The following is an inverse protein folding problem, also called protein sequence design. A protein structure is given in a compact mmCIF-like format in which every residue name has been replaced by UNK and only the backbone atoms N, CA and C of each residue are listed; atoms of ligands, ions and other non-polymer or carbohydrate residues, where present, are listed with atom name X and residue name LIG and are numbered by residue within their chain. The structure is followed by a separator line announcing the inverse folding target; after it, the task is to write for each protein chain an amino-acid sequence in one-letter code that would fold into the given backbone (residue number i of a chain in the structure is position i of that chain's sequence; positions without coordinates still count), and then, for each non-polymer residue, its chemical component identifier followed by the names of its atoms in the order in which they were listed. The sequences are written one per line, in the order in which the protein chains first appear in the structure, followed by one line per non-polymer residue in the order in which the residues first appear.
data_IF_593450898043
#
_entry.id   IF_593450898043
#
_cell.length_a   1.000
_cell.length_b   1.000
_cell.length_c   1.000
_cell.angle_alpha   90.00
_cell.angle_beta   90.00
_cell.angle_gamma   90.00
#
_symmetry.space_group_name_H-M   'P 1'
#
loop_
_entity.id
_entity.type
_entity.pdbx_description
1 polymer ?
#
# COMPACT_ATOMS: atom_id res chain seq x y z
N UNK A 1 -14.43 44.15 47.94
CA UNK A 1 -14.63 42.92 47.06
C UNK A 1 -15.47 43.01 46.07
N UNK A 2 -14.46 42.67 44.52
CA UNK A 2 -14.96 42.20 43.09
C UNK A 2 -13.45 41.53 42.87
N UNK A 3 -13.91 40.91 41.83
CA UNK A 3 -13.47 39.84 41.93
C UNK A 3 -12.57 39.94 40.35
N UNK A 4 -11.31 39.67 40.41
CA UNK A 4 -10.13 39.46 39.42
C UNK A 4 -9.86 37.59 39.11
N UNK A 5 -11.02 37.83 38.34
CA UNK A 5 -9.82 36.20 37.39
C UNK A 5 -9.95 37.01 35.69
N UNK A 6 -8.91 37.24 35.34
CA UNK A 6 -8.59 37.26 33.83
C UNK A 6 -8.72 35.57 33.63
N UNK A 7 -9.84 35.32 33.08
CA UNK A 7 -9.51 33.62 32.06
C UNK A 7 -8.51 33.92 31.00
N UNK A 8 -7.58 33.16 31.52
CA UNK A 8 -6.62 32.66 30.57
C UNK A 8 -6.58 32.33 28.92
N UNK A 9 -7.68 32.52 28.73
CA UNK A 9 -7.91 32.69 27.35
C UNK A 9 -7.41 33.49 26.73
N UNK A 10 -6.16 33.72 25.89
CA UNK A 10 -5.83 34.86 25.24
C UNK A 10 -7.24 35.23 24.02
N UNK A 11 -7.54 36.39 23.98
CA UNK A 11 -8.43 36.52 22.76
C UNK A 11 -7.52 35.95 21.61
N UNK A 12 -8.24 34.65 21.42
CA UNK A 12 -7.82 34.40 19.70
C UNK A 12 -8.26 34.99 18.44
N UNK A 13 -7.52 35.96 17.71
CA UNK A 13 -7.42 36.63 16.78
C UNK A 13 -8.67 36.36 15.96
N UNK A 14 -9.89 36.89 15.79
CA UNK A 14 -10.83 36.21 14.47
C UNK A 14 -9.99 35.74 13.24
N UNK A 15 -8.96 35.98 13.02
CA UNK A 15 -8.05 35.70 11.70
C UNK A 15 -7.50 34.16 11.80
N UNK A 16 -7.51 33.74 13.44
CA UNK A 16 -6.80 32.19 13.84
C UNK A 16 -8.07 31.38 13.83
N UNK A 17 -9.66 31.77 13.92
CA UNK A 17 -10.59 31.36 13.94
C UNK A 17 -11.02 30.71 12.39
N UNK A 18 -10.68 31.74 11.60
CA UNK A 18 -11.30 31.68 10.39
C UNK A 18 -10.37 30.63 9.56
N UNK A 19 -9.20 30.56 10.06
CA UNK A 19 -8.01 29.40 9.20
C UNK A 19 -8.29 28.24 10.24
N UNK A 20 -8.73 28.44 11.22
CA UNK A 20 -8.87 27.04 11.92
C UNK A 20 -10.09 26.02 11.64
N UNK A 21 -11.24 27.32 11.47
CA UNK A 21 -12.15 26.82 10.65
C UNK A 21 -12.00 26.45 9.50
N UNK A 22 -11.57 26.65 8.17
CA UNK A 22 -11.32 26.17 7.03
C UNK A 22 -10.24 24.95 7.51
N UNK A 23 -9.75 24.86 8.35
CA UNK A 23 -8.69 23.30 7.67
C UNK A 23 -9.39 22.41 8.85
N UNK A 24 -10.78 22.68 9.72
CA UNK A 24 -11.18 21.64 10.34
C UNK A 24 -12.44 21.49 8.80
N UNK A 25 -12.85 22.46 8.24
CA UNK A 25 -13.89 22.11 7.32
C UNK A 25 -13.32 21.18 6.00
N UNK A 26 -12.02 21.59 5.58
CA UNK A 26 -11.60 20.50 4.82
C UNK A 26 -10.74 19.60 5.10
N UNK A 27 -10.44 19.10 6.49
CA UNK A 27 -10.26 17.70 7.03
C UNK A 27 -11.29 17.42 7.19
N UNK A 28 -13.00 17.61 7.41
CA UNK A 28 -13.73 17.13 7.76
C UNK A 28 -14.47 16.41 6.52
N UNK A 29 -14.19 17.64 5.35
CA UNK A 29 -14.30 17.03 4.02
C UNK A 29 -13.91 16.10 3.25
N UNK A 30 -12.24 15.81 3.59
CA UNK A 30 -11.83 14.29 2.95
C UNK A 30 -12.21 13.10 4.23
N UNK A 31 -12.46 13.64 5.34
CA UNK A 31 -12.93 12.19 5.81
C UNK A 31 -14.45 11.74 5.45
N UNK A 32 -15.17 12.80 4.69
CA UNK A 32 -16.69 12.27 4.71
C UNK A 32 -16.63 12.07 3.07
N UNK A 33 -16.03 12.23 2.28
CA UNK A 33 -16.01 12.64 0.59
C UNK A 33 -15.49 11.56 -0.28
N UNK A 34 -15.83 10.79 -0.07
CA UNK A 34 -15.25 9.16 -0.64
C UNK A 34 -15.85 7.98 -0.22
N UNK A 35 -16.94 7.91 -0.43
CA UNK A 35 -17.64 6.48 -0.41
C UNK A 35 -19.09 6.86 -1.54
N UNK A 36 -18.88 6.65 -2.82
CA UNK A 36 -19.65 6.08 -3.96
C UNK A 36 -19.00 5.50 -5.22
N UNK A 37 -18.78 4.16 -5.14
CA UNK A 37 -18.78 3.30 -6.40
C UNK A 37 -18.98 2.30 -6.01
N UNK A 38 -20.03 1.93 -5.68
CA UNK A 38 -20.61 0.41 -6.90
C UNK A 38 -19.76 -0.95 -6.69
N UNK A 39 -20.92 -1.55 -6.59
CA UNK A 39 -20.65 -2.50 -6.17
C UNK A 39 -19.68 -3.71 -6.67
N UNK A 40 -19.11 -4.22 -5.95
CA UNK A 40 -19.19 -5.66 -6.14
C UNK A 40 -18.74 -6.47 -5.00
N UNK A 41 -20.08 -7.09 -4.18
CA UNK A 41 -19.72 -8.28 -2.96
C UNK A 41 -18.56 -9.24 -3.50
N UNK A 42 -17.60 -8.50 -2.88
CA UNK A 42 -16.61 -9.75 -2.61
C UNK A 42 -16.83 -10.24 -1.12
N UNK A 43 -17.45 -11.69 -0.70
CA UNK A 43 -17.36 -12.71 0.45
C UNK A 43 -16.10 -12.41 0.87
N UNK A 44 -15.71 -11.55 2.07
CA UNK A 44 -14.57 -11.25 2.58
C UNK A 44 -14.63 -12.51 3.67
N UNK A 45 -14.37 -14.23 3.95
CA UNK A 45 -13.98 -14.74 4.80
C UNK A 45 -12.69 -14.19 5.49
N UNK A 46 -12.27 -13.40 6.69
CA UNK A 46 -10.98 -13.19 7.06
C UNK A 46 -11.08 -14.36 7.95
N UNK A 47 -10.37 -15.40 7.98
CA UNK A 47 -10.45 -16.29 9.32
C UNK A 47 -9.51 -15.69 10.31
N UNK A 48 -10.35 -15.15 11.13
CA UNK A 48 -9.60 -14.86 12.53
C UNK A 48 -9.14 -16.02 13.62
N UNK A 49 -7.98 -16.54 13.11
CA UNK A 49 -7.43 -17.51 14.04
C UNK A 49 -6.10 -15.87 14.68
N UNK A 50 -6.45 -15.91 15.97
CA UNK A 50 -5.84 -15.60 16.78
C UNK A 50 -4.78 -16.77 17.05
N UNK A 51 -3.19 -16.56 17.32
CA UNK A 51 -2.47 -17.38 17.78
C UNK A 51 -2.00 -16.19 19.15
N UNK A 52 -2.01 -16.49 20.19
CA UNK A 52 -1.23 -15.67 21.41
C UNK A 52 0.38 -16.33 21.21
N UNK A 53 1.19 -15.81 21.28
CA UNK A 53 2.53 -16.47 22.24
C UNK A 53 3.00 -14.78 22.46
N UNK A 54 3.68 -15.06 23.40
CA UNK A 54 3.96 -13.80 24.65
C UNK A 54 5.48 -13.87 24.07
N UNK A 55 5.22 -12.07 24.62
CA UNK A 55 6.49 -11.11 25.14
C UNK A 55 7.83 -11.69 24.41
N UNK A 56 8.26 -10.42 23.57
CA UNK A 56 9.24 -9.10 23.91
C UNK A 56 9.26 -8.13 23.12
N UNK A 57 9.19 -7.02 23.72
CA UNK A 57 9.26 -5.74 23.22
C UNK A 57 10.62 -5.46 22.44
N UNK A 58 10.72 -5.70 21.17
CA UNK A 58 11.36 -4.98 20.21
C UNK A 58 10.01 -4.13 19.07
N UNK A 59 10.49 -3.07 17.97
CA UNK A 59 9.52 -2.61 16.94
C UNK A 59 9.49 -3.34 15.97
N UNK A 60 8.27 -4.65 16.06
CA UNK A 60 7.67 -5.71 15.39
C UNK A 60 7.89 -4.92 13.74
N UNK A 61 8.87 -5.42 13.05
CA UNK A 61 8.35 -5.24 11.83
C UNK A 61 7.69 -6.79 11.54
N UNK A 62 6.24 -6.79 11.27
CA UNK A 62 5.10 -7.72 11.03
C UNK A 62 5.53 -8.50 10.22
N UNK A 63 6.97 -9.37 10.22
CA UNK A 63 7.21 -9.90 8.76
C UNK A 63 5.89 -11.42 8.62
N UNK A 64 4.47 -11.33 8.45
CA UNK A 64 3.93 -12.09 8.06
C UNK A 64 3.85 -12.50 6.83
N UNK A 65 4.85 -13.50 6.82
CA UNK A 65 4.57 -14.63 5.60
C UNK A 65 3.20 -15.16 5.26
N UNK A 66 2.15 -14.59 4.41
CA UNK A 66 0.92 -15.15 3.67
C UNK A 66 1.63 -16.06 2.43
N UNK A 67 1.79 -16.86 3.16
CA UNK A 67 2.02 -18.51 2.38
C UNK A 67 0.20 -18.11 2.35
N UNK A 68 -0.52 -17.56 1.31
CA UNK A 68 -1.75 -18.07 0.65
C UNK A 68 -1.39 -19.43 -0.26
N UNK A 69 -1.32 -20.71 0.34
CA UNK A 69 -1.13 -21.29 -0.11
C UNK A 69 -1.98 -22.00 -1.37
N UNK A 70 -1.62 -21.12 -2.70
CA UNK A 70 -2.01 -20.93 -4.08
C UNK A 70 -1.15 -21.24 -4.86
N UNK A 71 -0.69 -22.60 -4.74
CA UNK A 71 0.59 -23.18 -5.54
C UNK A 71 -0.18 -23.34 -7.11
N UNK A 72 -1.13 -23.01 -7.46
CA UNK A 72 -2.46 -22.79 -8.59
C UNK A 72 -3.18 -21.46 -8.60
N UNK A 73 -2.60 -20.62 -7.79
CA UNK A 73 -3.59 -19.34 -8.09
C UNK A 73 -2.79 -17.92 -9.47
N UNK A 74 -4.28 -17.90 -10.57
CA UNK A 74 -3.87 -17.28 -11.28
C UNK A 74 -4.00 -15.58 -10.30
N UNK A 75 -4.69 -15.76 -9.21
CA UNK A 75 -4.87 -14.13 -9.03
C UNK A 75 -4.85 -14.06 -7.57
N UNK A 76 -3.86 -12.69 -6.97
CA UNK A 76 -3.54 -12.61 -5.80
C UNK A 76 -4.07 -11.34 -5.48
N UNK A 77 -4.49 -11.16 -4.10
CA UNK A 77 -4.80 -10.08 -3.52
C UNK A 77 -4.26 -9.43 -2.04
N UNK A 78 -3.42 -8.41 -2.50
CA UNK A 78 -2.45 -7.95 -0.95
C UNK A 78 -3.52 -7.05 -0.47
N UNK A 79 -3.86 -6.53 0.40
CA UNK A 79 -3.74 -5.54 1.11
C UNK A 79 -3.58 -5.38 2.90
N UNK A 80 -2.44 -4.36 2.60
CA UNK A 80 -1.72 -3.43 3.83
C UNK A 80 -2.28 -2.05 4.24
N UNK A 81 -2.53 -1.78 5.49
CA UNK A 81 -2.86 -0.54 6.03
C UNK A 81 -2.62 -0.59 7.31
N UNK A 82 -2.42 0.66 7.79
CA UNK A 82 -1.10 1.54 8.38
C UNK A 82 -0.50 0.68 9.79
N UNK A 83 0.29 0.10 8.93
CA UNK A 83 1.50 -1.12 9.06
C UNK A 83 3.07 -0.87 8.58
N UNK A 84 3.52 -1.63 8.75
CA UNK A 84 4.51 -1.55 7.76
C UNK A 84 4.53 -3.71 8.05
N UNK A 85 4.64 -3.94 6.22
CA UNK A 85 4.55 -5.68 5.95
C UNK A 85 5.65 -5.85 5.38
N UNK A 86 5.99 -7.29 5.17
CA UNK A 86 6.85 -7.68 4.41
C UNK A 86 5.84 -9.10 3.74
N UNK A 87 5.59 -9.32 2.56
CA UNK A 87 5.23 -10.45 1.91
C UNK A 87 5.80 -10.92 0.79
N UNK A 88 5.80 -12.37 0.30
CA UNK A 88 6.70 -13.31 -0.57
C UNK A 88 5.11 -13.79 -1.33
N UNK A 89 5.35 -13.36 -2.75
CA UNK A 89 4.25 -13.72 -3.52
C UNK A 89 4.64 -15.34 -4.26
N UNK A 90 3.90 -15.88 -3.98
CA UNK A 90 3.81 -17.43 -4.50
C UNK A 90 2.94 -17.78 -5.32
N UNK A 91 2.92 -18.32 -6.41
CA UNK A 91 2.36 -19.07 -7.79
C UNK A 91 2.98 -19.56 -8.87
N UNK A 92 2.13 -20.45 -9.32
CA UNK A 92 2.52 -21.23 -10.51
C UNK A 92 1.93 -20.85 -12.03
N UNK A 93 1.37 -20.09 -11.66
CA UNK A 93 0.39 -19.43 -12.90
C UNK A 93 0.07 -17.98 -12.84
N UNK A 94 1.01 -17.04 -12.06
CA UNK A 94 0.19 -15.77 -12.26
C UNK A 94 -0.15 -15.03 -13.45
N UNK A 95 -1.83 -14.27 -12.80
CA UNK A 95 -1.60 -13.79 -13.64
C UNK A 95 -2.12 -12.39 -13.62
N UNK A 96 -3.06 -12.24 -12.23
CA UNK A 96 -3.01 -10.99 -11.58
C UNK A 96 -2.27 -10.47 -10.55
N UNK A 97 -2.22 -9.98 -10.19
CA UNK A 97 -1.84 -9.37 -8.16
C UNK A 97 -2.27 -8.05 -8.48
N UNK A 98 -3.14 -7.97 -7.17
CA UNK A 98 -3.96 -6.93 -6.91
C UNK A 98 -3.03 -6.32 -5.32
N UNK A 99 -2.66 -4.87 -5.23
CA UNK A 99 -1.73 -4.85 -4.39
C UNK A 99 -2.63 -3.44 -3.59
N UNK A 100 -2.85 -3.19 -2.79
CA UNK A 100 -3.64 -2.09 -1.83
C UNK A 100 -2.60 -1.72 -0.79
N UNK A 101 -1.96 -0.75 -0.77
CA UNK A 101 -1.38 -0.28 0.11
C UNK A 101 -1.56 1.27 0.57
N UNK A 102 -1.79 1.24 1.98
CA UNK A 102 -2.54 3.10 2.56
C UNK A 102 -2.02 3.12 4.07
N UNK A 103 -1.25 4.39 4.13
CA UNK A 103 -0.87 5.04 5.15
C UNK A 103 0.42 3.43 5.56
N UNK A 104 0.98 2.87 4.74
CA UNK A 104 1.55 1.83 5.50
C UNK A 104 3.03 1.66 4.61
N UNK A 105 3.82 1.03 4.85
CA UNK A 105 5.18 0.33 4.33
C UNK A 105 5.15 -1.00 3.60
N UNK A 106 5.46 -1.32 2.89
CA UNK A 106 5.21 -2.78 2.30
C UNK A 106 6.65 -2.94 1.34
N UNK A 107 7.08 -4.20 1.58
CA UNK A 107 8.09 -5.15 0.76
C UNK A 107 7.60 -5.98 -0.04
N UNK A 108 7.42 -6.43 -1.09
CA UNK A 108 6.75 -7.48 -1.78
C UNK A 108 7.49 -7.76 -2.95
N UNK A 109 8.07 -9.40 -2.56
CA UNK A 109 8.94 -10.28 -3.21
C UNK A 109 8.34 -11.21 -4.57
N UNK A 110 8.43 -11.43 -5.60
CA UNK A 110 7.87 -11.93 -6.49
C UNK A 110 8.88 -13.05 -7.06
N UNK A 111 9.80 -13.43 -5.99
CA UNK A 111 10.88 -14.21 -6.69
C UNK A 111 10.69 -15.79 -6.38
N UNK A 112 9.70 -16.20 -6.22
CA UNK A 112 9.21 -17.86 -6.02
C UNK A 112 7.39 -17.65 -7.24
N UNK A 113 7.44 -16.79 -8.06
CA UNK A 113 6.43 -16.61 -9.28
C UNK A 113 6.71 -17.21 -10.92
N UNK A 114 5.72 -18.05 -11.49
CA UNK A 114 5.76 -18.52 -12.37
C UNK A 114 4.71 -17.70 -13.64
N UNK A 115 5.26 -17.33 -14.39
CA UNK A 115 4.26 -16.70 -15.43
C UNK A 115 4.14 -17.33 -16.40
N UNK A 116 3.61 -18.99 -16.88
CA UNK A 116 3.34 -19.71 -18.05
C UNK A 116 2.86 -19.11 -19.15
N UNK A 117 2.27 -18.21 -18.80
CA UNK A 117 1.17 -17.35 -20.30
C UNK A 117 2.28 -16.47 -20.73
N UNK A 118 3.63 -16.24 -20.46
CA UNK A 118 4.45 -15.16 -20.92
C UNK A 118 3.83 -13.60 -20.56
N UNK A 119 2.73 -13.69 -19.87
CA UNK A 119 2.14 -12.35 -19.09
C UNK A 119 1.27 -12.11 -18.23
N UNK A 120 1.62 -11.14 -17.23
CA UNK A 120 0.44 -11.04 -15.87
C UNK A 120 0.31 -9.28 -16.06
N UNK A 121 -0.12 -9.06 -15.15
CA UNK A 121 -0.70 -7.94 -14.67
C UNK A 121 -0.33 -7.67 -12.82
N UNK A 122 0.46 -6.52 -12.34
CA UNK A 122 0.14 -5.92 -11.08
C UNK A 122 -0.41 -4.90 -11.18
N UNK A 123 -1.50 -5.13 -10.13
CA UNK A 123 -2.29 -3.52 -10.05
C UNK A 123 -1.99 -3.43 -8.30
N UNK A 124 -1.10 -2.18 -8.51
CA UNK A 124 -0.69 -1.46 -7.75
C UNK A 124 -1.66 0.26 -7.30
N UNK A 125 -2.35 -0.09 -6.35
CA UNK A 125 -2.59 1.65 -5.45
C UNK A 125 -2.17 1.24 -4.47
N UNK A 126 -1.53 2.22 -4.41
CA UNK A 126 -0.47 2.95 -3.26
C UNK A 126 -1.19 4.40 -2.65
N UNK A 127 -1.34 4.79 -1.59
CA UNK A 127 -1.61 6.25 -1.09
C UNK A 127 -0.79 6.44 0.36
N UNK A 128 -0.26 7.26 0.56
CA UNK A 128 0.60 8.02 1.99
C UNK A 128 1.59 6.67 2.20
N UNK A 129 2.08 6.13 1.30
CA UNK A 129 2.85 4.53 1.45
C UNK A 129 4.34 4.79 0.78
N UNK A 130 5.11 4.14 1.06
CA UNK A 130 6.43 3.45 0.94
C UNK A 130 6.44 1.82 0.36
N UNK A 131 6.36 1.96 -0.93
CA UNK A 131 6.70 0.11 -1.64
C UNK A 131 7.81 -0.33 -2.02
N UNK A 132 8.52 -1.16 -1.95
CA UNK A 132 9.61 -1.94 -2.46
C UNK A 132 8.99 -3.20 -3.14
N UNK A 133 8.92 -2.80 -4.41
CA UNK A 133 8.71 -4.36 -5.13
C UNK A 133 10.39 -4.61 -5.68
N UNK A 134 10.55 -6.58 -5.59
CA UNK A 134 11.13 -7.07 -5.68
C UNK A 134 11.21 -8.19 -6.46
N UNK A 135 11.55 -7.62 -8.14
CA UNK A 135 11.06 -8.18 -9.27
C UNK A 135 12.17 -9.09 -10.23
N UNK A 136 11.97 -10.11 -10.05
CA UNK A 136 13.08 -10.84 -11.22
C UNK A 136 13.47 -10.15 -12.13
N UNK A 137 14.64 -10.61 -12.55
CA UNK A 137 15.15 -9.27 -13.20
C UNK A 137 15.44 -9.87 -14.52
N UNK A 138 14.68 -10.95 -14.78
CA UNK A 138 14.73 -11.83 -16.38
C UNK A 138 13.28 -11.16 -17.00
N UNK A 139 12.27 -10.44 -16.07
CA UNK A 139 11.36 -10.12 -16.31
C UNK A 139 10.86 -8.64 -17.33
N UNK A 140 10.07 -8.70 -18.10
CA UNK A 140 9.71 -7.37 -18.86
C UNK A 140 8.99 -6.40 -18.16
N UNK A 141 9.31 -5.85 -17.11
CA UNK A 141 8.22 -5.10 -16.53
C UNK A 141 8.20 -3.66 -17.16
N UNK A 142 6.71 -3.11 -17.66
CA UNK A 142 5.73 -1.88 -18.44
C UNK A 142 5.35 -1.29 -17.86
N UNK A 143 5.94 -0.53 -17.14
CA UNK A 143 5.17 0.62 -16.09
C UNK A 143 4.28 1.42 -16.78
N UNK A 144 2.98 1.70 -16.00
CA UNK A 144 1.63 2.39 -16.45
C UNK A 144 1.30 2.72 -15.38
N UNK A 145 1.95 3.13 -14.44
CA UNK A 145 1.72 3.87 -12.85
C UNK A 145 1.10 5.27 -13.31
N UNK A 146 0.01 5.70 -12.79
CA UNK A 146 -0.75 6.99 -12.51
C UNK A 146 0.05 7.84 -11.02
N UNK A 147 0.93 8.31 -11.24
CA UNK A 147 1.35 9.13 -9.94
C UNK A 147 1.16 10.70 -9.76
N UNK A 148 0.73 10.84 -8.79
CA UNK A 148 0.11 12.10 -8.15
C UNK A 148 1.21 12.58 -6.46
N UNK A 149 2.17 13.32 -6.64
CA UNK A 149 3.42 13.90 -5.81
C UNK A 149 3.69 12.63 -4.59
N UNK A 150 4.10 11.50 -6.17
CA UNK A 150 4.86 10.29 -5.38
C UNK A 150 6.47 10.67 -6.18
N UNK A 151 6.91 9.49 -5.39
CA UNK A 151 8.87 9.37 -5.99
C UNK A 151 8.59 7.85 -6.40
N UNK A 152 9.26 7.35 -7.80
CA UNK A 152 9.20 6.20 -8.35
C UNK A 152 10.65 6.07 -8.55
N UNK A 153 11.30 5.16 -7.95
CA UNK A 153 13.04 4.87 -8.48
C UNK A 153 12.68 3.50 -9.09
N UNK A 154 13.88 3.24 -9.76
CA UNK A 154 14.18 1.87 -10.24
C UNK A 154 15.98 1.78 -10.11
N UNK A 155 15.85 0.61 -9.27
CA UNK A 155 17.23 0.15 -9.02
C UNK A 155 17.52 -1.74 -9.48
N UNK A 156 18.71 -1.95 -9.48
CA UNK A 156 19.43 -3.45 -9.80
C UNK A 156 19.71 -3.04 -11.69
N UNK A 157 20.19 -4.18 -12.06
CA UNK A 157 20.31 -4.49 -13.18
C UNK A 157 19.49 -5.60 -13.97
N UNK A 158 18.87 -5.23 -15.16
CA UNK A 158 18.12 -6.09 -15.80
C UNK A 158 18.57 -6.65 -16.80
N UNK A 159 18.46 -8.35 -16.69
CA UNK A 159 19.08 -9.32 -17.97
C UNK A 159 17.86 -9.20 -18.99
N UNK A 160 18.73 -9.10 -20.08
CA UNK A 160 18.56 -9.21 -21.47
C UNK A 160 17.93 -10.44 -21.78
N UNK A 161 16.74 -10.86 -20.95
CA UNK A 161 16.57 -12.44 -21.02
C UNK A 161 15.17 -12.69 -21.69
N UNK A 162 14.70 -13.66 -22.69
CA UNK A 162 13.35 -13.85 -23.25
C UNK A 162 12.25 -14.50 -22.00
N UNK A 163 12.25 -13.76 -20.84
CA UNK A 163 11.49 -13.03 -19.89
C UNK A 163 10.08 -13.47 -20.14
N UNK A 164 8.47 -12.92 -19.25
CA UNK A 164 7.39 -12.67 -19.40
C UNK A 164 7.37 -11.39 -19.34
N UNK A 165 6.21 -10.66 -20.15
CA UNK A 165 5.77 -9.37 -19.59
C UNK A 165 4.91 -8.98 -18.62
N UNK A 166 5.37 -7.78 -17.72
CA UNK A 166 4.56 -8.01 -16.82
C UNK A 166 4.37 -6.46 -16.92
N UNK A 167 2.66 -5.89 -16.38
CA UNK A 167 2.06 -4.71 -16.71
C UNK A 167 2.23 -4.10 -15.09
N UNK A 168 2.34 -3.69 -14.75
CA UNK A 168 2.55 -2.71 -13.55
C UNK A 168 1.35 -1.14 -13.81
N UNK A 169 0.22 -1.74 -13.34
CA UNK A 169 -0.71 -0.35 -13.64
C UNK A 169 -1.13 0.23 -11.90
N UNK A 170 -1.79 1.09 -12.05
CA UNK A 170 -2.38 1.22 -11.21
C UNK A 170 -1.83 3.16 -10.24
N UNK A 171 -2.26 3.19 -9.20
CA UNK A 171 -2.11 4.74 -8.74
C UNK A 171 -1.06 4.35 -7.35
N UNK A 172 -0.37 5.65 -7.40
CA UNK A 172 0.48 6.52 -6.82
C UNK A 172 0.39 7.40 -5.96
N UNK A 173 -0.42 7.98 -4.83
CA UNK A 173 -0.35 9.12 -4.15
C UNK A 173 0.23 9.59 -3.15
N UNK A 174 1.00 10.44 -3.20
CA UNK A 174 1.80 11.01 -2.18
C UNK A 174 2.67 9.67 -1.40
N UNK A 175 3.28 9.23 -1.89
CA UNK A 175 4.19 8.13 -1.67
C UNK A 175 5.39 7.73 -2.32
N UNK A 176 6.28 6.46 -2.10
CA UNK A 176 7.10 6.10 -2.75
C UNK A 176 6.77 4.55 -3.32
N UNK A 177 7.21 4.73 -4.45
CA UNK A 177 7.45 2.98 -5.18
C UNK A 177 8.73 3.01 -5.39
N UNK A 178 9.28 1.80 -4.73
CA UNK A 178 10.79 1.43 -5.62
C UNK A 178 10.73 0.08 -6.01
N UNK A 179 11.65 -0.09 -7.26
CA UNK A 179 11.53 -1.46 -7.98
C UNK A 179 12.82 -1.72 -7.98
N UNK A 180 12.95 -2.82 -7.38
CA UNK A 180 14.26 -3.63 -7.39
C UNK A 180 14.43 -4.75 -8.41
N UNK A 181 15.32 -5.03 -9.59
CA UNK A 181 15.56 -6.16 -9.80
C UNK A 181 16.43 -7.03 -8.93
N UNK A 182 15.63 -8.22 -8.88
CA UNK A 182 16.63 -9.39 -7.92
C UNK A 182 16.90 -10.96 -8.73
#
# INVERSE_FOLDING_TARGET
MIWEGPFGIEQLDTGTILIAALLIWAGLSIMFSRHHHIGAHVDYHVNHHHNVIDAEEDFNEDTETITEDATDAEEINVSIRMTQSVRYIQATNLKTANIYVSMAGAKIYFDDVDIPSGTATINLDASLSGVELYIPDEWHLINQLDSSLSGLDESGNRVDADGPTVYLKGKLNLGGLTIIYI
#
